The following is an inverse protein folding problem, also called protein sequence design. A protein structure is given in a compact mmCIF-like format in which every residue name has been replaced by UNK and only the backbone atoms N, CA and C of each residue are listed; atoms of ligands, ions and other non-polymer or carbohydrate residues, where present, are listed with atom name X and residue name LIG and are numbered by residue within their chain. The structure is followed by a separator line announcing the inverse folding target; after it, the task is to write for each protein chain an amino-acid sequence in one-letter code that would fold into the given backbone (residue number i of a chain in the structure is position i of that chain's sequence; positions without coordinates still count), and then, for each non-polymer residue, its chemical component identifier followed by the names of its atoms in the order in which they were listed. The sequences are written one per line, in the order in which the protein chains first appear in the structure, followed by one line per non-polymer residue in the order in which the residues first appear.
data_IF_005839147076
#
_entry.id   IF_005839147076
#
_cell.length_a   1.000
_cell.length_b   1.000
_cell.length_c   1.000
_cell.angle_alpha   90.00
_cell.angle_beta   90.00
_cell.angle_gamma   90.00
#
_symmetry.space_group_name_H-M   'P 1'
#
loop_
_entity.id
_entity.type
_entity.pdbx_description
1 polymer ?
#
# COMPACT_ATOMS: atom_id res chain seq x y z
N UNK A 1 -2.86 -13.51 12.96
CA UNK A 1 -3.34 -12.52 12.97
C UNK A 1 -4.45 -12.11 11.70
N UNK A 2 -4.84 -11.84 11.61
CA UNK A 2 -5.77 -11.23 9.71
C UNK A 2 -5.05 -9.95 9.38
N UNK A 3 -4.53 -10.12 8.00
CA UNK A 3 -4.34 -8.65 6.97
C UNK A 3 -5.17 -8.53 6.03
N UNK A 4 -5.17 -7.17 6.31
CA UNK A 4 -6.01 -6.06 5.02
C UNK A 4 -4.27 -5.85 3.76
N UNK A 5 -5.01 -5.33 2.70
CA UNK A 5 -4.11 -4.60 1.97
C UNK A 5 -4.93 -4.29 0.77
N UNK A 6 -4.63 -2.66 0.85
CA UNK A 6 -5.18 -2.44 -0.17
C UNK A 6 -4.31 -1.03 -1.37
N UNK A 7 -4.37 -1.25 -2.48
CA UNK A 7 -3.66 -0.40 -3.71
C UNK A 7 -4.96 0.91 -3.98
N UNK A 8 -4.30 1.70 -4.07
CA UNK A 8 -4.70 3.24 -4.24
C UNK A 8 -4.68 4.13 -5.02
N UNK A 9 -5.03 4.68 -6.15
CA UNK A 9 -4.60 5.18 -7.08
C UNK A 9 -4.59 7.12 -6.38
N UNK A 10 -5.19 7.39 -6.07
CA UNK A 10 -5.51 8.73 -5.25
C UNK A 10 -5.01 8.59 -3.71
N UNK A 11 -4.70 10.39 -3.34
CA UNK A 11 -3.97 10.64 -2.09
C UNK A 11 -4.84 11.10 -1.23
N UNK A 12 -5.99 11.31 -1.51
CA UNK A 12 -7.36 11.36 -0.40
C UNK A 12 -7.70 10.01 -0.31
N UNK A 13 -8.05 9.12 -0.82
CA UNK A 13 -8.74 7.69 -0.83
C UNK A 13 -6.76 6.97 -0.05
N UNK A 14 -6.14 6.60 -0.13
CA UNK A 14 -5.13 6.82 0.76
C UNK A 14 -4.84 7.48 2.41
N UNK A 15 -4.70 8.57 2.29
CA UNK A 15 -4.90 9.75 3.94
C UNK A 15 -6.33 8.98 4.27
N UNK A 16 -7.48 9.08 3.91
CA UNK A 16 -8.41 8.15 4.26
C UNK A 16 -8.79 6.76 4.55
N UNK A 17 -8.36 5.59 4.24
CA UNK A 17 -7.91 4.29 4.29
C UNK A 17 -6.87 4.34 5.55
N UNK A 18 -6.06 5.27 5.71
CA UNK A 18 -5.42 4.87 6.72
C UNK A 18 -5.37 5.61 8.01
N UNK A 19 -6.31 6.29 7.85
CA UNK A 19 -6.98 6.90 9.32
C UNK A 19 -7.71 5.61 9.84
N UNK A 20 -8.97 5.59 8.56
CA UNK A 20 -9.40 4.31 9.01
C UNK A 20 -9.09 3.30 9.38
N UNK A 21 -8.05 2.39 9.27
CA UNK A 21 -7.27 1.59 9.50
C UNK A 21 -6.64 1.84 10.97
N UNK A 22 -6.08 3.23 11.27
CA UNK A 22 -5.44 3.61 12.87
C UNK A 22 -7.05 3.15 13.47
N UNK A 23 -7.75 3.78 13.25
CA UNK A 23 -8.77 3.83 14.02
C UNK A 23 -9.87 2.83 14.81
N UNK A 24 -9.49 1.72 13.63
CA UNK A 24 -9.75 0.42 13.84
C UNK A 24 -8.78 -0.29 14.54
N UNK A 25 -7.81 0.26 15.53
CA UNK A 25 -6.42 0.26 15.71
C UNK A 25 -5.77 -1.04 15.15
N UNK A 26 -5.68 -1.02 14.07
CA UNK A 26 -4.47 -1.83 13.36
C UNK A 26 -3.34 -1.08 13.29
N UNK A 27 -2.29 -1.79 13.70
CA UNK A 27 -0.78 -1.54 13.11
C UNK A 27 -0.71 -1.14 11.32
N UNK A 28 -0.32 0.13 11.05
CA UNK A 28 -0.59 0.34 9.39
C UNK A 28 0.97 0.43 9.29
N UNK A 29 0.55 0.26 7.74
CA UNK A 29 2.12 0.35 6.79
C UNK A 29 1.56 0.66 5.72
N UNK A 30 2.40 1.71 5.26
CA UNK A 30 2.62 2.10 4.25
C UNK A 30 3.40 2.19 2.84
N UNK A 31 3.47 1.61 1.64
CA UNK A 31 4.46 1.46 0.63
C UNK A 31 4.06 2.71 -0.49
N UNK A 32 4.66 3.00 -1.24
CA UNK A 32 4.25 3.20 -2.71
C UNK A 32 5.25 2.56 -3.38
N UNK A 33 4.37 2.37 -5.05
CA UNK A 33 5.15 1.70 -5.85
C UNK A 33 5.51 2.56 -6.55
N UNK A 34 6.42 2.76 -7.52
CA UNK A 34 6.63 2.95 -8.87
C UNK A 34 7.14 2.17 -9.85
N UNK A 35 6.91 2.00 -11.06
CA UNK A 35 7.43 0.94 -11.80
C UNK A 35 7.46 1.52 -12.77
N UNK A 36 8.42 1.04 -13.80
CA UNK A 36 8.59 1.00 -15.10
C UNK A 36 8.78 -0.12 -15.65
N UNK A 37 8.28 -0.02 -17.77
CA UNK A 37 8.03 -1.17 -17.52
C UNK A 37 9.11 -0.56 -19.25
N UNK A 38 10.11 -1.73 -19.64
CA UNK A 38 10.53 -1.60 -21.36
C UNK A 38 9.39 -1.35 -22.40
N UNK A 39 10.12 -0.34 -23.33
CA UNK A 39 9.47 -0.29 -24.47
C UNK A 39 10.64 0.35 -25.44
N UNK A 40 10.37 -0.74 -26.36
CA UNK A 40 11.43 -0.74 -27.81
C UNK A 40 11.41 0.51 -27.94
N UNK A 41 12.44 1.49 -28.96
CA UNK A 41 12.39 2.70 -29.41
C UNK A 41 13.50 2.51 -30.22
N UNK A 42 13.66 2.99 -30.89
CA UNK A 42 14.87 2.99 -32.60
C UNK A 42 15.99 2.25 -31.91
N UNK A 43 15.60 0.40 -31.25
CA UNK A 43 16.66 -0.27 -31.36
C UNK A 43 17.32 -0.58 -29.95
N UNK A 44 16.98 0.23 -29.25
CA UNK A 44 17.23 0.83 -27.67
C UNK A 44 15.87 0.29 -27.28
N UNK A 45 16.00 0.26 -25.91
CA UNK A 45 14.53 -0.06 -24.53
C UNK A 45 14.71 1.25 -24.00
N UNK A 46 13.20 1.94 -24.25
CA UNK A 46 12.80 2.99 -23.76
C UNK A 46 12.03 2.61 -21.92
N UNK A 47 12.54 3.46 -20.79
CA UNK A 47 11.48 2.45 -19.91
C UNK A 47 10.75 3.63 -20.04
N UNK A 48 9.34 3.05 -19.78
CA UNK A 48 8.07 4.01 -19.61
C UNK A 48 7.51 3.11 -18.53
N UNK A 49 7.16 4.58 -17.77
CA UNK A 49 6.37 4.79 -16.38
C UNK A 49 5.19 4.21 -16.35
N UNK A 50 4.51 3.21 -15.38
CA UNK A 50 3.24 3.40 -14.83
C UNK A 50 2.67 4.57 -13.77
N UNK A 51 1.45 4.61 -13.80
CA UNK A 51 1.26 5.48 -12.73
C UNK A 51 1.10 4.79 -11.53
N UNK A 52 1.73 6.00 -10.62
CA UNK A 52 2.38 5.44 -9.06
C UNK A 52 1.16 4.37 -8.11
N UNK A 53 1.46 3.70 -7.74
CA UNK A 53 0.23 3.10 -6.75
C UNK A 53 0.77 3.12 -5.49
N UNK A 54 -0.25 3.77 -4.50
CA UNK A 54 -0.02 3.77 -2.88
C UNK A 54 -0.85 2.75 -1.91
N UNK A 55 0.08 1.69 -1.45
CA UNK A 55 -0.55 0.39 -1.07
C UNK A 55 -0.53 1.15 0.73
N UNK A 56 -1.79 0.71 1.02
CA UNK A 56 -1.94 0.76 2.47
C UNK A 56 -2.20 -0.49 3.22
N UNK A 57 -1.50 -0.41 4.18
CA UNK A 57 -1.70 -2.44 5.03
C UNK A 57 -2.21 -1.96 6.31
N UNK A 58 -2.86 -2.74 7.16
CA UNK A 58 -3.38 -2.83 8.50
C UNK A 58 -3.06 -4.61 8.71
N UNK A 59 -2.31 -4.69 10.04
CA UNK A 59 -2.50 -5.80 10.56
C UNK A 59 -3.42 -5.66 12.02
N UNK A 60 -3.96 -6.83 12.25
CA UNK A 60 -4.67 -6.69 13.66
C UNK A 60 -3.54 -7.13 14.13
N UNK A 61 -3.06 -6.46 15.57
CA UNK A 61 -2.24 -6.76 16.53
C UNK A 61 -2.87 -7.80 17.78
N UNK A 62 -1.80 -8.56 17.51
CA UNK A 62 -2.26 -10.24 18.13
C UNK A 62 -2.33 -10.03 19.33
N UNK A 63 -3.97 -10.42 19.96
CA UNK A 63 -3.90 -10.24 21.29
C UNK A 63 -3.40 -10.35 22.27
N UNK A 64 -3.17 -9.85 23.22
CA UNK A 64 -2.35 -10.13 24.56
C UNK A 64 -2.65 -11.29 25.41
N UNK A 65 -2.54 -12.13 25.46
CA UNK A 65 -3.15 -13.07 26.43
C UNK A 65 -3.43 -12.31 27.71
N UNK A 66 -4.86 -12.45 27.68
CA UNK A 66 -4.84 -11.61 29.16
C UNK A 66 -4.08 -12.08 30.33
N UNK A 67 -3.27 -11.61 31.06
CA UNK A 67 -2.63 -12.03 32.23
C UNK A 67 -3.79 -12.04 33.22
N UNK A 68 -4.23 -13.27 33.64
CA UNK A 68 -4.50 -13.60 34.90
C UNK A 68 -3.78 -12.89 36.34
#
# INVERSE_FOLDING_TARGET
GGRIVLPLATLEAFASVQCQLRDAGLAVHSLQAQISRGCPVGGHTRLQPLNPVLIVSGRSPHPHPATN
#
